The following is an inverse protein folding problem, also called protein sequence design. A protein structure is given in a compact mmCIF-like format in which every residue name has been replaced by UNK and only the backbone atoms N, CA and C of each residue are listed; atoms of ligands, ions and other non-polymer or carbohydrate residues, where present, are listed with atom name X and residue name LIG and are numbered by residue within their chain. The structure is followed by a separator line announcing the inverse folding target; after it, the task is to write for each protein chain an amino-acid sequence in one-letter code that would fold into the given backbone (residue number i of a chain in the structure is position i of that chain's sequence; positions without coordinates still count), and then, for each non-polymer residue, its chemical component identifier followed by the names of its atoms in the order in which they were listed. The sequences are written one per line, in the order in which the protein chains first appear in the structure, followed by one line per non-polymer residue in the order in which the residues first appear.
data_IF_996745822629
#
_entry.id   IF_996745822629
#
_cell.length_a   1.000
_cell.length_b   1.000
_cell.length_c   1.000
_cell.angle_alpha   90.00
_cell.angle_beta   90.00
_cell.angle_gamma   90.00
#
_symmetry.space_group_name_H-M   'P 1'
#
loop_
_entity.id
_entity.type
_entity.pdbx_description
1 polymer ?
#
# COMPACT_ATOMS: atom_id res chain seq x y z
N UNK A 1 16.96 34.06 0.18
CA UNK A 1 18.14 32.81 -0.03
C UNK A 1 17.11 31.32 0.86
N UNK A 2 15.90 31.57 1.38
CA UNK A 2 15.30 30.86 2.12
C UNK A 2 14.31 30.44 1.03
N UNK A 3 13.58 31.50 0.53
CA UNK A 3 12.53 30.99 -0.38
C UNK A 3 12.55 30.15 -1.88
N UNK A 4 13.67 30.47 -1.84
CA UNK A 4 14.04 29.45 -3.45
C UNK A 4 14.36 27.98 -2.79
N UNK A 5 15.08 27.94 -1.48
CA UNK A 5 15.19 26.71 -0.40
C UNK A 5 13.72 25.87 -0.46
N UNK A 6 13.17 26.64 -0.21
CA UNK A 6 11.68 26.17 0.53
C UNK A 6 10.99 25.24 -0.68
N UNK A 7 10.66 26.31 -1.60
CA UNK A 7 10.48 26.25 -3.28
C UNK A 7 11.04 24.82 -4.19
N UNK A 8 12.66 24.46 -3.88
CA UNK A 8 12.98 23.82 -4.11
C UNK A 8 12.61 21.96 -3.56
N UNK A 9 12.83 22.25 -2.19
CA UNK A 9 12.55 21.52 -1.41
C UNK A 9 10.92 20.72 -1.67
N UNK A 10 9.91 21.26 -1.73
CA UNK A 10 8.29 21.12 -2.01
C UNK A 10 8.28 20.71 -3.36
N UNK A 11 9.17 20.89 -4.50
CA UNK A 11 9.35 20.22 -5.73
C UNK A 11 9.84 18.61 -6.00
N UNK A 12 10.89 18.95 -4.92
CA UNK A 12 11.70 17.35 -4.78
C UNK A 12 10.84 16.57 -3.91
N UNK A 13 9.65 17.19 -2.78
CA UNK A 13 8.71 16.03 -2.18
C UNK A 13 7.46 15.91 -3.35
N UNK A 14 7.17 16.88 -3.66
CA UNK A 14 6.03 16.51 -4.48
C UNK A 14 6.54 15.59 -6.00
N UNK A 15 7.78 15.33 -6.55
CA UNK A 15 8.13 15.01 -7.62
C UNK A 15 8.57 13.11 -6.46
N UNK A 16 8.91 12.88 -5.87
CA UNK A 16 9.38 11.96 -4.54
C UNK A 16 7.96 11.40 -4.62
N UNK A 17 7.04 12.36 -4.45
CA UNK A 17 5.83 11.55 -3.78
C UNK A 17 5.06 11.09 -5.29
N UNK A 18 5.06 12.31 -5.95
CA UNK A 18 4.58 11.11 -7.65
C UNK A 18 5.25 10.40 -8.12
N UNK A 19 6.14 9.89 -7.45
CA UNK A 19 7.15 8.83 -8.12
C UNK A 19 7.01 7.56 -7.41
N UNK A 20 6.25 8.01 -5.96
CA UNK A 20 6.77 6.47 -5.19
C UNK A 20 4.86 6.33 -5.19
N UNK A 21 3.90 6.86 -5.39
CA UNK A 21 2.29 6.82 -6.10
C UNK A 21 2.45 6.30 -7.09
N UNK A 22 2.61 6.51 -8.31
CA UNK A 22 3.01 5.64 -9.28
C UNK A 22 3.29 4.32 -9.18
N UNK A 23 4.35 3.58 -8.73
CA UNK A 23 4.67 2.57 -7.83
C UNK A 23 3.73 1.53 -7.51
N UNK A 24 2.74 2.57 -6.42
CA UNK A 24 1.73 1.36 -5.49
C UNK A 24 0.23 1.49 -6.47
N UNK A 25 0.19 2.27 -7.64
CA UNK A 25 -0.56 2.33 -8.68
C UNK A 25 -0.50 0.89 -9.90
N UNK A 26 0.72 0.59 -9.57
CA UNK A 26 1.19 -0.50 -11.10
C UNK A 26 0.12 -1.63 -10.58
N UNK A 27 -0.66 -2.01 -11.45
CA UNK A 27 -1.13 -3.05 -11.36
C UNK A 27 -0.43 -4.64 -10.69
N UNK A 28 -1.41 -5.20 -9.69
CA UNK A 28 -1.09 -6.38 -9.24
C UNK A 28 -0.75 -7.52 -10.42
N UNK A 29 0.06 -8.35 -9.82
CA UNK A 29 0.73 -9.48 -11.01
C UNK A 29 -0.37 -10.69 -11.28
N UNK A 30 -0.40 -10.91 -12.63
CA UNK A 30 -1.48 -11.74 -12.82
C UNK A 30 -2.07 -13.13 -12.44
N UNK A 31 -0.60 -13.90 -11.98
CA UNK A 31 -0.29 -14.45 -10.93
C UNK A 31 -0.81 -14.81 -9.65
N UNK A 32 -1.08 -13.33 -8.97
CA UNK A 32 -1.55 -13.15 -7.62
C UNK A 32 -3.29 -13.04 -7.79
N UNK A 33 -3.41 -12.19 -9.09
CA UNK A 33 -4.89 -12.16 -9.17
C UNK A 33 -5.81 -13.28 -9.20
N UNK A 34 -4.86 -14.54 -10.21
CA UNK A 34 -5.68 -16.04 -10.27
C UNK A 34 -5.14 -16.99 -9.18
N UNK A 35 -4.63 -16.65 -7.95
CA UNK A 35 -4.65 -17.28 -7.19
C UNK A 35 -5.88 -16.61 -5.96
N UNK A 36 -5.57 -15.42 -5.77
CA UNK A 36 -6.47 -14.44 -4.78
C UNK A 36 -7.88 -14.75 -5.29
N UNK A 37 -8.35 -15.04 -6.69
CA UNK A 37 -9.59 -15.50 -7.19
C UNK A 37 -9.90 -16.96 -6.79
N UNK A 38 -9.10 -17.82 -6.99
CA UNK A 38 -9.17 -18.89 -6.80
C UNK A 38 -10.06 -19.53 -5.11
N UNK A 39 -8.36 -18.64 -4.20
CA UNK A 39 -8.86 -18.68 -3.15
C UNK A 39 -9.56 -18.02 -2.21
N UNK A 40 -10.34 -17.20 -2.67
CA UNK A 40 -10.92 -15.90 -1.84
C UNK A 40 -11.98 -15.65 -2.41
N UNK A 41 -12.18 -15.05 -3.75
CA UNK A 41 -13.10 -14.29 -4.23
C UNK A 41 -14.71 -15.35 -5.34
N UNK A 42 -14.25 -16.65 -4.99
CA UNK A 42 -15.12 -17.62 -5.83
C UNK A 42 -14.81 -17.64 -7.21
N UNK A 43 -13.91 -17.22 -7.52
CA UNK A 43 -13.21 -16.70 -9.20
C UNK A 43 -13.63 -15.75 -9.50
N UNK A 44 -14.05 -14.77 -8.60
CA UNK A 44 -14.20 -13.54 -9.21
C UNK A 44 -12.93 -12.77 -9.35
N UNK A 45 -12.38 -12.84 -10.49
CA UNK A 45 -10.77 -12.31 -10.89
C UNK A 45 -10.80 -10.14 -10.88
N UNK A 46 -12.05 -9.70 -11.08
CA UNK A 46 -12.15 -8.30 -10.70
C UNK A 46 -12.36 -7.89 -9.05
N UNK A 47 -13.03 -8.83 -8.67
CA UNK A 47 -12.96 -8.03 -7.04
C UNK A 47 -11.36 -8.67 -6.80
N UNK A 48 -10.58 -9.85 -7.20
CA UNK A 48 -9.61 -9.94 -6.68
C UNK A 48 -8.68 -8.82 -6.78
N UNK A 49 -8.58 -8.30 -8.20
CA UNK A 49 -7.82 -7.34 -8.75
C UNK A 49 -8.08 -6.22 -8.31
N UNK A 50 -8.98 -5.69 -7.59
CA UNK A 50 -9.62 -4.47 -6.71
C UNK A 50 -8.78 -4.65 -5.19
N UNK A 51 -9.42 -6.29 -4.52
CA UNK A 51 -8.47 -5.77 -3.08
C UNK A 51 -6.85 -6.11 -3.32
N UNK A 52 -6.27 -6.62 -3.89
CA UNK A 52 -4.73 -6.60 -4.57
C UNK A 52 -4.30 -4.96 -4.85
N UNK A 53 -5.02 -3.98 -5.17
CA UNK A 53 -4.98 -2.94 -5.37
C UNK A 53 -4.92 -1.46 -4.14
N UNK A 54 -6.05 -2.27 -3.75
CA UNK A 54 -6.23 -2.07 -2.12
C UNK A 54 -4.87 -1.96 -1.50
N UNK A 55 -4.42 -3.10 -0.99
CA UNK A 55 -3.72 -3.90 -0.29
C UNK A 55 -2.44 -2.94 -0.47
N UNK A 56 -1.84 -3.19 -2.23
CA UNK A 56 -1.00 -2.27 -2.81
C UNK A 56 -0.90 -0.55 -1.93
N UNK A 57 -1.82 0.06 -2.24
CA UNK A 57 -1.75 1.15 -1.95
C UNK A 57 -2.18 1.60 -0.87
N UNK A 58 -2.73 0.70 0.56
CA UNK A 58 -2.69 0.84 1.48
C UNK A 58 -1.51 0.47 2.31
N UNK A 59 -0.41 -0.77 1.99
CA UNK A 59 0.73 -0.86 2.65
C UNK A 59 1.51 0.15 1.91
N UNK A 60 1.48 0.96 0.95
CA UNK A 60 2.47 1.92 0.68
C UNK A 60 2.38 3.01 1.59
N UNK A 61 1.16 3.22 1.72
CA UNK A 61 0.71 4.30 3.16
C UNK A 61 1.65 4.16 4.39
N UNK A 62 1.25 3.30 4.47
CA UNK A 62 1.74 2.13 6.38
C UNK A 62 3.17 2.12 6.05
N UNK A 63 3.89 2.14 4.80
CA UNK A 63 5.61 1.84 4.68
C UNK A 63 5.92 3.48 4.52
N UNK A 64 5.32 4.38 3.97
CA UNK A 64 5.65 5.79 4.13
C UNK A 64 5.66 6.75 5.30
N UNK A 65 4.58 6.29 6.25
CA UNK A 65 4.16 6.19 7.60
C UNK A 65 5.15 6.25 8.44
N UNK A 66 5.52 4.77 7.84
CA UNK A 66 6.95 4.01 9.46
C UNK A 66 8.38 4.73 8.87
N UNK A 67 8.67 4.48 7.80
CA UNK A 67 10.15 4.80 6.88
C UNK A 67 10.52 6.26 6.80
N UNK A 68 9.21 7.02 6.23
CA UNK A 68 9.95 7.78 6.64
C UNK A 68 10.84 9.10 7.42
N UNK A 69 11.34 9.66 6.79
CA UNK A 69 12.59 10.36 8.02
C UNK A 69 12.13 11.95 8.73
N UNK A 70 10.71 12.33 7.84
CA UNK A 70 10.47 13.41 8.40
C UNK A 70 8.50 13.25 8.58
N UNK A 71 7.33 13.91 8.83
CA UNK A 71 6.29 13.87 8.61
C UNK A 71 5.94 14.51 7.37
N UNK A 72 6.17 15.22 6.76
CA UNK A 72 5.64 15.60 5.24
C UNK A 72 5.38 14.72 4.36
N UNK A 73 6.50 13.58 4.29
CA UNK A 73 6.90 12.92 3.41
C UNK A 73 5.49 11.92 3.16
N UNK A 74 5.04 11.67 4.25
CA UNK A 74 3.47 10.84 4.39
C UNK A 74 2.46 11.23 4.39
N UNK A 75 2.02 12.42 4.74
CA UNK A 75 1.06 13.61 4.05
C UNK A 75 1.22 14.27 2.79
N UNK A 76 2.20 13.97 2.36
CA UNK A 76 2.59 14.65 0.89
C UNK A 76 2.12 13.06 -0.29
N UNK A 77 2.17 12.12 0.29
CA UNK A 77 2.22 10.75 -0.70
C UNK A 77 0.59 10.41 -0.40
N UNK A 78 -0.30 10.30 0.67
CA UNK A 78 -1.40 9.96 0.89
C UNK A 78 -2.08 11.48 -0.04
N UNK A 79 -1.84 12.76 0.02
CA UNK A 79 -2.52 13.93 -0.69
C UNK A 79 -2.10 13.45 -1.94
N UNK A 80 -1.40 12.93 -2.09
CA UNK A 80 -0.81 12.43 -4.13
C UNK A 80 -1.77 11.17 -4.49
N UNK A 81 -2.18 10.37 -3.27
CA UNK A 81 -2.64 8.98 -3.52
C UNK A 81 -4.33 9.38 -3.87
N UNK A 82 -4.62 10.06 -3.11
CA UNK A 82 -6.16 10.33 -2.91
C UNK A 82 -6.24 11.21 -4.25
N UNK A 83 -5.45 12.26 -4.52
CA UNK A 83 -5.63 12.82 -5.53
C UNK A 83 -5.50 12.15 -7.34
N UNK A 84 -4.66 11.20 -6.91
CA UNK A 84 -4.50 10.13 -8.40
C UNK A 84 -5.57 9.23 -8.34
N UNK A 85 -6.50 8.43 -7.25
CA UNK A 85 -7.31 8.09 -6.69
C UNK A 85 -8.47 8.32 -7.20
N UNK A 86 -8.98 9.53 -6.82
CA UNK A 86 -10.20 10.83 -7.58
C UNK A 86 -10.00 10.48 -9.29
N UNK A 87 -8.96 10.18 -9.75
CA UNK A 87 -9.13 10.62 -10.89
C UNK A 87 -8.44 8.95 -11.74
N UNK A 88 -8.81 7.64 -10.72
CA UNK A 88 -8.63 6.35 -11.88
C UNK A 88 -9.31 6.23 -12.43
N UNK A 89 -8.59 5.67 -13.95
CA UNK A 89 -9.41 5.20 -15.09
C UNK A 89 -10.65 4.03 -14.77
N UNK A 90 -9.60 3.35 -13.71
CA UNK A 90 -10.43 1.91 -13.89
C UNK A 90 -11.88 2.33 -12.79
N UNK A 91 -11.94 3.18 -12.24
CA UNK A 91 -13.38 3.62 -11.37
C UNK A 91 -14.06 4.64 -12.49
N UNK A 92 -15.52 4.25 -12.42
CA UNK A 92 -16.56 4.97 -13.29
C UNK A 92 -16.93 6.02 -11.56
N UNK A 93 -17.03 7.40 -12.57
CA UNK A 93 -17.34 8.32 -11.87
C UNK A 93 -18.19 8.41 -10.70
N UNK A 94 -19.75 7.51 -11.01
CA UNK A 94 -20.81 7.51 -9.80
C UNK A 94 -20.11 6.13 -8.92
N UNK A 95 -19.00 5.38 -9.14
CA UNK A 95 -18.58 4.43 -8.09
C UNK A 95 -17.10 5.17 -7.21
N UNK A 96 -17.17 6.25 -7.32
CA UNK A 96 -15.60 6.61 -7.25
C UNK A 96 -15.37 7.40 -5.43
N UNK A 97 -17.25 7.52 -4.97
CA UNK A 97 -17.43 7.84 -3.49
C UNK A 97 -17.54 6.13 -2.91
N UNK A 98 -17.88 5.11 -3.76
CA UNK A 98 -17.73 3.60 -2.68
C UNK A 98 -16.20 3.26 -2.95
N UNK A 99 -16.16 3.12 -3.76
CA UNK A 99 -14.45 2.89 -3.83
C UNK A 99 -13.14 3.67 -2.80
N UNK A 100 -13.20 4.53 -2.44
CA UNK A 100 -12.83 5.54 -1.68
C UNK A 100 -13.31 5.15 -0.18
N UNK A 101 -14.59 4.86 0.17
CA UNK A 101 -14.95 4.55 1.16
C UNK A 101 -14.15 3.01 1.18
N UNK A 102 -14.75 1.67 0.38
CA UNK A 102 -14.16 0.41 0.68
C UNK A 102 -12.58 0.92 0.49
N UNK A 103 -11.76 1.55 0.12
CA UNK A 103 -10.12 1.95 0.52
C UNK A 103 -10.24 2.31 1.65
N UNK A 104 -10.45 3.20 2.56
CA UNK A 104 -10.63 3.89 3.95
C UNK A 104 -10.83 2.38 4.63
N UNK A 105 -11.74 1.39 4.72
CA UNK A 105 -12.21 0.32 5.40
C UNK A 105 -10.76 -0.31 5.02
N UNK A 106 -10.29 -0.59 4.21
CA UNK A 106 -8.96 -1.78 4.00
C UNK A 106 -7.89 -0.81 4.24
N UNK A 107 -7.65 0.30 4.88
CA UNK A 107 -6.51 0.97 5.15
C UNK A 107 -6.73 1.59 6.82
N UNK A 108 -7.91 1.76 7.35
CA UNK A 108 -8.24 1.01 8.78
C UNK A 108 -7.69 -0.50 9.13
N UNK A 109 -8.24 -1.27 8.82
CA UNK A 109 -7.85 -2.77 8.63
C UNK A 109 -6.58 -3.12 8.93
N UNK A 110 -5.99 -2.85 7.71
CA UNK A 110 -4.53 -3.11 7.41
C UNK A 110 -3.42 -2.13 8.49
N UNK A 111 -3.89 -0.91 8.79
CA UNK A 111 -3.12 -0.13 10.31
C UNK A 111 -3.26 -0.90 11.21
N UNK A 112 -4.72 -1.72 11.82
CA UNK A 112 -4.76 -1.96 12.91
C UNK A 112 -4.03 -3.61 12.73
N UNK A 113 -4.03 -4.38 12.21
CA UNK A 113 -3.27 -5.33 12.02
C UNK A 113 -1.54 -5.40 12.19
N UNK A 114 -1.70 -4.18 11.01
CA UNK A 114 -0.36 -3.56 10.97
C UNK A 114 0.65 -3.75 12.37
N UNK A 115 -0.45 -2.69 13.11
CA UNK A 115 0.42 -2.42 14.46
C UNK A 115 -0.01 -2.85 15.89
N UNK A 116 -0.91 -4.00 15.90
CA UNK A 116 -1.39 -4.50 16.66
C UNK A 116 -0.51 -5.42 17.33
N UNK A 117 -0.49 -5.63 18.79
CA UNK A 117 0.44 -6.74 18.95
C UNK A 117 -0.16 -7.70 19.67
N UNK A 118 0.15 -9.09 18.82
CA UNK A 118 -0.99 -10.22 18.71
C UNK A 118 0.32 -11.39 17.81
N UNK A 119 -0.39 -12.52 18.20
CA UNK A 119 0.38 -13.32 17.48
C UNK A 119 0.56 -13.45 15.83
N UNK A 120 1.71 -14.40 15.87
CA UNK A 120 2.04 -13.76 14.42
C UNK A 120 2.76 -12.80 13.47
N UNK A 121 3.41 -12.53 12.40
CA UNK A 121 3.92 -11.42 12.19
C UNK A 121 2.76 -10.54 11.84
N UNK A 122 2.96 -8.94 11.82
CA UNK A 122 2.03 -8.34 11.06
C UNK A 122 1.83 -8.37 9.46
N UNK A 123 2.88 -8.67 9.18
CA UNK A 123 2.53 -9.07 7.52
C UNK A 123 1.29 -10.67 7.47
N UNK A 124 1.32 -12.16 8.79
CA UNK A 124 0.19 -12.39 8.52
C UNK A 124 -0.69 -11.75 8.80
N UNK A 125 -1.21 -11.00 9.80
CA UNK A 125 -2.31 -10.11 10.30
C UNK A 125 -2.71 -9.38 9.02
N UNK A 126 -2.01 -8.98 8.58
CA UNK A 126 -2.68 -8.42 6.84
C UNK A 126 -3.33 -9.07 6.00
N UNK A 127 -2.22 -10.46 5.99
CA UNK A 127 -3.41 -11.45 5.17
C UNK A 127 -4.42 -12.13 5.15
N UNK A 128 -4.46 -11.72 6.61
CA UNK A 128 -5.67 -12.62 7.09
C UNK A 128 -6.79 -11.52 6.74
N UNK A 129 -6.61 -9.93 6.61
CA UNK A 129 -7.35 -9.83 6.65
C UNK A 129 -7.87 -9.00 5.20
N UNK A 130 -6.84 -9.32 4.49
CA UNK A 130 -6.70 -9.50 2.99
C UNK A 130 -7.97 -10.44 2.33
N UNK A 131 -7.69 -11.74 2.92
CA UNK A 131 -8.47 -12.96 2.83
C UNK A 131 -9.65 -12.99 3.36
N UNK A 132 -10.17 -12.44 4.91
CA UNK A 132 -11.47 -11.76 5.24
C UNK A 132 -12.17 -11.19 4.02
N UNK A 133 -11.57 -9.91 3.48
CA UNK A 133 -11.89 -9.00 2.51
C UNK A 133 -12.67 -9.89 1.29
N UNK A 134 -11.45 -10.69 0.94
CA UNK A 134 -11.88 -11.44 -0.17
C UNK A 134 -12.68 -12.71 -0.10
N UNK A 135 -13.09 -13.16 1.20
CA UNK A 135 -14.06 -14.11 1.46
C UNK A 135 -12.85 -15.28 1.56
N UNK A 136 -12.20 -15.73 1.74
CA UNK A 136 -11.14 -16.98 1.72
C UNK A 136 -10.73 -17.00 3.37
N UNK A 137 -9.99 -18.14 4.04
CA UNK A 137 -9.69 -18.77 5.16
C UNK A 137 -8.73 -17.43 5.86
N UNK A 138 -8.77 -17.65 7.23
CA UNK A 138 -8.64 -16.81 8.18
C UNK A 138 -7.01 -16.84 9.03
N UNK A 139 -7.13 -18.71 8.73
CA UNK A 139 -6.36 -19.35 10.08
C UNK A 139 -5.20 -19.24 9.57
N UNK A 140 -4.60 -19.07 10.73
CA UNK A 140 -2.64 -18.45 10.48
C UNK A 140 -1.97 -19.50 9.89
N UNK A 141 -2.22 -21.08 9.68
CA UNK A 141 -1.40 -22.66 9.19
C UNK A 141 -2.07 -22.58 8.22
N UNK A 142 -3.15 -22.22 7.86
CA UNK A 142 -4.12 -22.35 6.62
C UNK A 142 -2.55 -22.33 5.27
N UNK A 143 -2.28 -23.01 4.41
CA UNK A 143 -1.51 -22.66 3.22
C UNK A 143 -2.09 -21.15 2.36
N UNK A 144 -3.21 -21.16 2.30
CA UNK A 144 -3.34 -19.91 1.66
C UNK A 144 -3.16 -18.69 2.85
N UNK A 145 -3.33 -18.61 3.78
CA UNK A 145 -2.42 -17.74 4.89
C UNK A 145 -1.10 -17.25 4.67
N UNK A 146 -0.60 -18.83 4.40
CA UNK A 146 1.01 -18.55 4.14
C UNK A 146 1.72 -17.85 3.11
N UNK A 147 0.78 -18.19 2.01
CA UNK A 147 1.17 -17.60 0.71
C UNK A 147 0.21 -15.78 0.83
N UNK A 148 -0.79 -15.91 1.57
CA UNK A 148 -0.95 -14.40 1.46
C UNK A 148 0.40 -13.72 2.09
N UNK A 149 0.57 -14.28 3.27
CA UNK A 149 2.11 -13.69 4.55
C UNK A 149 2.63 -13.84 3.48
N UNK A 150 3.78 -14.14 2.67
CA UNK A 150 4.67 -14.05 1.77
C UNK A 150 4.35 -13.08 0.55
N UNK A 151 3.14 -12.56 -0.03
CA UNK A 151 3.24 -11.82 -0.95
C UNK A 151 2.87 -10.02 -0.12
N UNK A 152 2.29 -10.19 1.17
CA UNK A 152 2.55 -9.17 1.99
C UNK A 152 3.76 -8.39 1.79
N UNK A 153 4.29 -9.79 2.09
CA UNK A 153 6.21 -9.19 2.30
C UNK A 153 6.70 -8.97 1.17
N UNK A 154 6.38 -9.67 0.10
CA UNK A 154 6.83 -8.45 -1.19
C UNK A 154 6.28 -7.34 -1.52
N UNK A 155 5.16 -7.42 -1.21
CA UNK A 155 4.95 -5.55 -1.48
C UNK A 155 5.54 -4.77 -0.12
N UNK A 156 5.44 -5.34 1.12
CA UNK A 156 5.94 -4.52 1.70
C UNK A 156 7.61 -3.98 1.08
N UNK A 157 8.66 -4.71 1.00
CA UNK A 157 9.57 -5.50 0.52
C UNK A 157 9.45 -4.08 -0.87
N UNK A 158 8.74 -3.78 -1.86
CA UNK A 158 8.40 -3.46 -3.13
C UNK A 158 8.64 -1.88 -3.09
N UNK A 159 7.39 -1.63 -1.72
CA UNK A 159 6.52 -0.15 -1.79
C UNK A 159 7.72 0.36 -0.45
N UNK A 160 8.93 -0.38 0.08
CA UNK A 160 9.62 0.16 0.94
C UNK A 160 11.32 0.66 -0.22
N UNK A 161 11.53 -0.40 -1.40
CA UNK A 161 12.72 0.31 -2.37
C UNK A 161 11.69 1.19 -3.22
N UNK A 162 10.60 1.23 -3.36
CA UNK A 162 10.51 2.42 -4.07
C UNK A 162 10.15 3.67 -3.47
N UNK A 163 10.39 3.61 -1.89
CA UNK A 163 10.24 5.29 -1.15
C UNK A 163 11.77 5.52 -1.29
N UNK A 164 12.62 4.70 -1.06
CA UNK A 164 13.90 4.52 -0.76
C UNK A 164 14.30 5.29 -2.67
N UNK A 165 13.89 4.62 -3.53
CA UNK A 165 14.29 5.27 -4.99
C UNK A 165 13.75 6.76 -4.92
N UNK A 166 12.63 7.34 -4.13
CA UNK A 166 11.70 8.04 -4.83
C UNK A 166 12.62 9.67 -3.69
N UNK A 167 12.82 9.30 -2.39
CA UNK A 167 13.38 9.93 -1.37
C UNK A 167 14.71 9.63 -1.40
N UNK A 168 15.15 9.14 -1.77
CA UNK A 168 16.67 8.40 -1.26
C UNK A 168 16.67 7.66 0.24
N UNK A 169 18.20 7.45 0.76
CA UNK A 169 18.70 6.23 1.44
C UNK A 169 19.06 7.61 2.59
N UNK A 170 18.62 7.24 3.93
CA UNK A 170 18.87 7.66 4.72
C UNK A 170 20.56 7.47 4.85
N UNK A 171 21.15 8.56 4.54
CA UNK A 171 22.84 8.56 5.11
C UNK A 171 23.32 9.18 5.86
N UNK A 172 23.66 8.33 7.59
CA UNK A 172 24.20 8.55 8.18
C UNK A 172 25.26 9.77 8.49
N UNK A 173 25.67 10.75 8.61
CA UNK A 173 27.16 11.39 8.68
C UNK A 173 28.03 10.32 8.84
N UNK A 174 29.10 10.59 8.18
CA UNK A 174 30.51 9.49 8.46
C UNK A 174 31.12 10.07 9.82
N UNK A 175 30.91 10.86 10.46
CA UNK A 175 31.26 11.57 11.70
C UNK A 175 30.41 10.67 13.13
N UNK A 176 30.36 9.78 13.45
CA UNK A 176 29.45 9.48 14.34
C UNK A 176 30.45 8.35 15.52
#
# INVERSE_FOLDING_TARGET
MRLFRSFRDDRALQRGSASYVAALLAEPAPEEVVWLSASGTRGDADHATWELRYLRRALGILVAQRDALDDRTPSEVLRTLSARMERDPNVDEELRELAERQFDARLSAYRDAFTSRGHGTPATRVAQNLLAFAGGPIRADDPVVVRGTALVGEYLTSASDALRASFGTAELPEDV
#
